data_IF_272107230234
#
_entry.id   IF_272107230234
#
_cell.length_a   1.000
_cell.length_b   1.000
_cell.length_c   1.000
_cell.angle_alpha   90.00
_cell.angle_beta   90.00
_cell.angle_gamma   90.00
#
_symmetry.space_group_name_H-M   'P 1'
#
loop_
_entity.id
_entity.type
_entity.pdbx_description
1 polymer ?
#
# COMPACT_ATOMS: atom_id res chain seq x y z
N UNK A 1 30.10 -7.88 -10.51
CA UNK A 1 28.56 -7.46 -10.47
C UNK A 1 28.14 -6.77 -9.70
N UNK A 2 28.36 -5.38 -9.15
CA UNK A 2 28.18 -4.13 -8.84
C UNK A 2 26.51 -4.02 -8.89
N UNK A 3 25.72 -5.05 -7.62
CA UNK A 3 24.25 -4.12 -7.05
C UNK A 3 24.01 -3.02 -6.66
N UNK A 4 23.18 -1.95 -7.60
CA UNK A 4 23.02 -0.70 -7.43
C UNK A 4 21.79 -1.11 -6.04
N UNK A 5 22.12 -0.49 -4.86
CA UNK A 5 21.29 -0.62 -3.92
C UNK A 5 19.72 0.84 -4.46
N UNK A 6 18.86 0.62 -4.86
CA UNK A 6 18.24 1.55 -5.49
C UNK A 6 17.41 1.96 -3.97
N UNK A 7 17.78 3.43 -3.73
CA UNK A 7 16.89 3.87 -2.52
C UNK A 7 15.47 4.31 -3.17
N UNK A 8 14.32 3.71 -1.98
CA UNK A 8 13.15 4.02 -2.21
C UNK A 8 13.04 5.58 -2.81
N UNK A 9 12.08 6.05 -3.45
CA UNK A 9 11.92 7.37 -3.05
C UNK A 9 11.65 8.18 -2.20
N UNK A 10 11.67 9.13 -1.70
CA UNK A 10 10.97 10.10 -0.48
C UNK A 10 9.14 10.16 -0.48
N UNK A 11 9.01 10.14 0.44
CA UNK A 11 7.12 10.11 0.52
C UNK A 11 7.22 11.44 -0.11
N UNK A 12 5.75 11.13 -1.09
CA UNK A 12 5.02 12.17 -1.70
C UNK A 12 4.88 13.44 -1.12
N UNK A 13 4.42 14.44 -2.08
CA UNK A 13 3.87 16.08 -1.38
C UNK A 13 3.40 15.85 0.19
N UNK A 14 4.33 16.98 0.71
CA UNK A 14 4.07 17.34 1.94
C UNK A 14 2.66 18.48 1.61
N UNK A 15 0.98 17.85 2.67
CA UNK A 15 0.02 18.67 2.76
C UNK A 15 0.44 19.10 4.50
N UNK A 16 0.59 21.01 4.36
CA UNK A 16 0.81 21.31 5.63
C UNK A 16 -0.60 21.86 6.02
N UNK A 17 -1.16 21.04 7.38
CA UNK A 17 -2.75 21.82 7.52
C UNK A 17 -3.76 21.25 7.42
N UNK A 18 -4.07 19.99 7.60
CA UNK A 18 -4.70 18.80 7.59
C UNK A 18 -5.08 18.11 8.97
N UNK A 19 -6.30 18.14 9.13
CA UNK A 19 -6.42 17.61 10.58
C UNK A 19 -6.12 16.22 10.23
N UNK A 20 -5.90 15.61 11.35
CA UNK A 20 -5.34 14.60 11.38
C UNK A 20 -6.30 13.18 10.93
N UNK A 21 -5.57 12.60 10.19
CA UNK A 21 -6.70 10.96 10.28
C UNK A 21 -7.05 10.51 11.33
N UNK A 22 -8.15 9.60 11.46
CA UNK A 22 -8.65 8.91 12.62
C UNK A 22 -7.86 7.94 12.95
N UNK A 23 -7.57 7.24 14.16
CA UNK A 23 -6.45 6.69 14.62
C UNK A 23 -5.95 5.04 14.32
N UNK A 24 -4.94 5.06 13.68
CA UNK A 24 -3.78 4.00 13.68
C UNK A 24 -2.52 4.43 13.73
N UNK A 25 -1.43 4.22 14.22
CA UNK A 25 -0.55 5.08 15.02
C UNK A 25 0.60 4.21 16.16
N UNK A 26 1.86 3.56 16.26
CA UNK A 26 2.28 3.23 17.43
C UNK A 26 2.86 5.06 17.57
N UNK A 27 3.07 4.41 18.67
CA UNK A 27 3.58 5.65 19.57
C UNK A 27 5.44 5.04 19.89
N UNK A 28 5.99 5.99 19.15
CA UNK A 28 7.37 5.31 19.48
C UNK A 28 8.66 6.52 20.37
N UNK A 29 9.37 6.37 21.29
CA UNK A 29 9.97 6.52 22.01
C UNK A 29 11.65 6.56 22.30
N UNK A 30 11.95 7.45 22.09
CA UNK A 30 13.45 7.20 22.07
C UNK A 30 13.43 7.21 23.49
N UNK A 31 14.90 6.02 24.02
CA UNK A 31 15.18 6.34 25.03
C UNK A 31 16.70 6.65 25.21
N UNK A 32 16.84 7.73 26.44
CA UNK A 32 18.18 8.44 26.92
C UNK A 32 18.18 9.86 26.27
N UNK A 33 17.94 10.51 27.36
CA UNK A 33 18.15 12.40 26.77
C UNK A 33 18.79 12.94 26.02
N UNK A 34 18.88 13.18 24.45
CA UNK A 34 18.73 14.79 24.76
C UNK A 34 16.96 15.20 24.28
N UNK A 35 16.97 16.45 23.98
CA UNK A 35 15.68 16.98 23.71
C UNK A 35 15.50 16.43 22.79
N UNK A 36 14.11 16.12 21.98
CA UNK A 36 13.37 15.61 20.42
C UNK A 36 14.04 16.89 19.73
N UNK A 37 14.69 16.85 18.42
CA UNK A 37 14.93 17.04 17.56
C UNK A 37 13.42 17.93 17.08
N UNK A 38 13.28 18.93 16.29
CA UNK A 38 12.10 19.73 15.79
C UNK A 38 12.17 19.10 14.71
N UNK A 39 10.63 18.91 14.28
CA UNK A 39 10.38 18.49 13.14
C UNK A 39 10.72 18.54 11.85
N UNK A 40 10.76 20.14 11.74
CA UNK A 40 11.18 20.74 10.73
C UNK A 40 13.02 20.86 10.55
N UNK A 41 13.97 20.12 11.53
CA UNK A 41 15.34 19.65 11.25
C UNK A 41 15.21 18.90 10.94
N UNK A 42 14.62 17.27 11.06
CA UNK A 42 14.34 16.38 10.99
C UNK A 42 14.30 16.26 9.56
N UNK A 43 13.40 17.36 8.76
CA UNK A 43 12.86 16.84 7.70
C UNK A 43 12.80 18.65 6.64
N UNK A 44 13.97 18.90 6.64
CA UNK A 44 14.72 20.15 6.26
C UNK A 44 14.65 20.36 4.47
N UNK A 45 15.05 19.18 4.26
CA UNK A 45 14.91 18.97 2.96
C UNK A 45 13.93 18.61 2.02
N UNK A 46 12.70 18.37 2.88
CA UNK A 46 11.39 18.01 2.45
C UNK A 46 10.56 19.49 2.71
N UNK A 47 10.54 20.11 3.87
CA UNK A 47 9.76 21.72 4.59
C UNK A 47 10.20 22.51 3.57
N UNK A 48 11.48 23.08 3.13
CA UNK A 48 12.09 24.01 2.32
C UNK A 48 12.11 25.22 3.42
N UNK A 49 13.67 25.93 3.21
CA UNK A 49 13.94 27.09 3.76
C UNK A 49 13.00 28.01 3.56
N UNK A 50 11.57 28.02 3.45
CA UNK A 50 10.99 29.59 3.11
C UNK A 50 10.52 29.51 4.21
N UNK A 51 10.03 30.67 5.15
CA UNK A 51 9.88 31.38 6.45
C UNK A 51 8.40 31.03 6.20
N UNK A 52 7.46 29.91 5.82
CA UNK A 52 6.34 29.69 6.17
C UNK A 52 5.75 28.93 7.76
N UNK A 53 5.79 29.95 8.71
CA UNK A 53 4.97 29.58 9.76
C UNK A 53 5.86 28.50 11.05
N UNK A 54 7.01 28.74 11.41
CA UNK A 54 7.10 28.16 12.91
C UNK A 54 5.82 27.40 13.91
N UNK A 55 4.73 27.64 13.26
CA UNK A 55 3.54 28.12 13.98
C UNK A 55 3.13 26.34 14.37
N UNK A 56 3.76 25.14 13.63
CA UNK A 56 2.49 24.13 13.92
C UNK A 56 4.05 23.26 14.25
N UNK A 57 4.88 23.47 14.58
CA UNK A 57 6.46 22.54 14.73
C UNK A 57 6.16 21.78 15.54
N UNK A 58 4.87 21.17 16.02
CA UNK A 58 5.19 19.80 16.63
C UNK A 58 4.34 18.91 15.62
N UNK A 59 3.98 19.15 14.83
CA UNK A 59 3.51 18.07 13.57
C UNK A 59 3.32 18.43 12.38
N UNK A 60 3.69 17.41 11.15
CA UNK A 60 4.03 17.54 10.03
C UNK A 60 2.97 16.05 9.29
N UNK A 61 2.12 16.39 8.50
CA UNK A 61 1.50 15.75 7.79
C UNK A 61 1.99 14.90 6.09
N UNK A 62 2.06 14.05 5.66
CA UNK A 62 2.63 13.62 4.41
C UNK A 62 1.78 12.59 3.77
N UNK A 63 1.51 13.06 2.86
CA UNK A 63 0.37 12.64 1.43
C UNK A 63 1.34 11.51 0.65
N UNK A 64 1.17 10.47 1.09
CA UNK A 64 1.65 9.44 0.27
C UNK A 64 1.37 8.81 -1.43
N UNK A 65 1.85 8.71 -2.07
CA UNK A 65 1.91 8.35 -3.62
C UNK A 65 0.65 7.75 -4.09
N UNK A 66 0.24 7.07 -2.95
CA UNK A 66 -1.50 6.56 -3.03
C UNK A 66 -2.37 7.42 -2.71
N UNK A 67 -2.13 8.54 -2.47
CA UNK A 67 -2.93 9.84 -1.83
C UNK A 67 -3.51 9.79 -0.36
N UNK A 68 -2.91 8.48 0.59
CA UNK A 68 -3.58 8.44 1.49
C UNK A 68 -2.40 9.29 2.81
N UNK A 69 -3.09 9.69 3.45
CA UNK A 69 -2.30 10.71 4.42
C UNK A 69 -1.78 10.12 5.49
N UNK A 70 -0.40 10.41 6.21
CA UNK A 70 0.36 10.34 7.45
C UNK A 70 0.74 11.24 8.12
N UNK A 71 0.42 11.37 9.63
CA UNK A 71 0.90 12.18 10.32
C UNK A 71 1.91 12.33 11.11
N UNK A 72 3.38 13.08 11.75
CA UNK A 72 4.06 12.98 12.66
C UNK A 72 4.08 13.55 13.63
N UNK A 73 3.84 13.19 14.72
CA UNK A 73 3.56 14.51 16.31
C UNK A 73 4.60 14.28 16.84
N UNK A 74 5.25 15.18 17.24
CA UNK A 74 6.24 15.54 18.23
C UNK A 74 5.94 16.27 20.03
N UNK A 75 6.13 15.19 20.98
CA UNK A 75 5.92 15.64 21.61
C UNK A 75 7.04 16.53 22.35
N UNK A 76 7.94 17.85 22.71
CA UNK A 76 8.70 18.04 23.51
C UNK A 76 8.76 17.99 24.39
N UNK A 77 7.80 17.57 25.27
CA UNK A 77 8.04 17.94 26.62
C UNK A 77 8.69 15.90 27.38
N UNK A 78 8.02 15.30 26.17
CA UNK A 78 8.73 13.52 26.94
C UNK A 78 9.69 13.43 25.69
N UNK A 79 9.74 14.12 24.47
CA UNK A 79 10.80 13.34 23.19
C UNK A 79 10.65 12.20 22.56
N UNK A 80 8.71 12.27 22.50
CA UNK A 80 8.17 10.85 22.17
C UNK A 80 7.37 11.48 20.59
N UNK A 81 7.80 10.77 19.90
CA UNK A 81 7.35 10.58 18.50
C UNK A 81 5.71 9.61 18.15
N UNK A 82 4.92 10.41 17.46
CA UNK A 82 3.45 9.66 17.64
C UNK A 82 3.29 9.38 15.82
N UNK A 83 2.95 8.40 15.19
CA UNK A 83 2.68 8.07 13.28
C UNK A 83 1.38 7.55 13.72
N UNK A 84 0.97 8.52 13.03
CA UNK A 84 -0.83 8.19 13.24
C UNK A 84 -0.63 8.53 10.96
N UNK A 85 -1.89 7.17 11.17
CA UNK A 85 -2.77 7.67 9.11
C UNK A 85 -3.10 7.06 9.15
N UNK A 86 -4.48 6.51 8.15
CA UNK A 86 -6.04 5.65 7.44
C UNK A 86 -5.04 4.61 6.56
N UNK A 87 -3.58 4.29 6.88
CA UNK A 87 -3.28 2.96 6.44
C UNK A 87 -2.16 2.48 6.79
N UNK A 88 -1.78 1.10 6.66
CA UNK A 88 -0.53 0.69 7.02
C UNK A 88 0.86 1.26 6.52
N UNK A 89 -0.01 1.40 4.66
CA UNK A 89 1.26 1.48 3.76
C UNK A 89 2.21 3.13 4.40
N UNK A 90 1.17 3.68 4.47
CA UNK A 90 1.79 5.49 5.18
C UNK A 90 2.46 5.34 6.04
N UNK A 91 1.94 4.33 7.77
CA UNK A 91 2.46 4.55 8.57
C UNK A 91 4.02 4.02 8.31
N UNK A 92 4.22 2.79 7.68
CA UNK A 92 5.26 2.29 7.72
C UNK A 92 6.47 3.18 6.91
N UNK A 93 5.84 3.40 5.92
CA UNK A 93 6.74 4.31 4.90
C UNK A 93 7.11 5.91 5.73
N UNK A 94 6.67 6.28 6.88
CA UNK A 94 6.68 7.57 7.48
C UNK A 94 7.48 7.38 9.07
N UNK A 95 7.09 5.81 9.23
CA UNK A 95 7.92 5.12 10.56
C UNK A 95 9.19 4.88 10.47
N UNK A 96 9.70 4.27 8.95
CA UNK A 96 10.90 3.63 8.79
C UNK A 96 11.44 5.16 8.44
N UNK A 97 11.15 5.80 8.01
CA UNK A 97 11.76 7.16 7.30
C UNK A 97 12.15 8.28 8.81
N UNK A 98 11.40 8.22 9.52
CA UNK A 98 11.61 9.10 10.77
C UNK A 98 12.42 8.35 11.95
N UNK A 99 12.41 6.94 12.21
CA UNK A 99 13.08 6.08 12.60
C UNK A 99 15.20 6.22 11.55
N UNK A 100 14.96 6.15 10.75
CA UNK A 100 15.82 6.58 10.23
C UNK A 100 16.38 7.96 10.19
N UNK A 101 15.95 8.78 10.18
CA UNK A 101 16.31 10.11 10.42
C UNK A 101 16.69 10.44 11.75
N UNK A 102 15.88 9.59 12.61
CA UNK A 102 16.37 9.93 14.44
C UNK A 102 17.67 9.18 14.37
N UNK A 103 18.01 7.86 13.66
CA UNK A 103 19.37 6.97 14.01
C UNK A 103 20.20 8.16 13.43
N UNK A 104 20.37 8.71 12.49
CA UNK A 104 21.20 9.37 11.38
C UNK A 104 21.71 10.62 12.41
N UNK A 105 20.64 11.64 12.60
CA UNK A 105 20.51 12.76 13.69
C UNK A 105 21.40 12.10 14.77
N UNK A 106 21.15 11.51 16.06
CA UNK A 106 22.08 11.02 17.24
C UNK A 106 23.41 10.63 16.58
N UNK A 107 23.75 9.60 15.71
CA UNK A 107 24.72 9.11 15.55
C UNK A 107 26.01 10.26 15.04
N UNK A 108 25.13 11.16 14.49
CA UNK A 108 26.44 12.32 14.16
C UNK A 108 26.68 13.39 15.70
N UNK A 109 25.48 13.07 16.66
CA UNK A 109 25.57 14.08 17.88
C UNK A 109 26.90 13.58 18.53
N UNK A 110 28.10 14.40 19.32
CA UNK A 110 28.52 14.25 20.62
C UNK A 110 28.67 13.62 21.76
N UNK A 111 28.27 12.14 21.54
CA UNK A 111 28.24 11.36 22.82
C UNK A 111 29.72 11.13 23.32
N UNK A 112 30.09 12.12 24.54
CA UNK A 112 30.87 11.52 25.19
C UNK A 112 30.20 10.59 25.95
N UNK A 113 30.28 9.57 26.58
CA UNK A 113 29.60 8.43 27.46
C UNK A 113 27.97 8.20 27.62
N UNK A 114 27.46 8.77 26.37
CA UNK A 114 25.99 8.26 26.42
C UNK A 114 25.76 7.18 26.09
N UNK A 115 24.91 6.39 26.09
CA UNK A 115 23.95 5.38 26.24
C UNK A 115 23.92 5.21 24.40
N UNK A 116 23.96 3.94 23.67
CA UNK A 116 23.49 3.97 22.57
C UNK A 116 22.19 4.33 21.98
N UNK A 117 21.66 5.40 20.97
CA UNK A 117 20.31 5.65 21.19
C UNK A 117 19.34 4.54 20.28
N UNK A 118 18.43 4.43 21.10
CA UNK A 118 17.57 3.14 20.80
C UNK A 118 15.92 3.80 20.60
N UNK A 119 15.16 3.52 19.65
CA UNK A 119 13.28 3.11 19.20
C UNK A 119 13.09 2.30 19.78
N UNK A 120 12.33 2.75 21.43
CA UNK A 120 11.42 1.71 21.77
C UNK A 120 9.97 1.63 21.35
N UNK A 121 9.23 0.81 20.87
CA UNK A 121 7.30 0.46 20.70
C UNK A 121 6.67 0.47 21.91
N UNK A 122 6.45 1.26 22.63
CA UNK A 122 5.45 1.08 23.78
C UNK A 122 4.05 0.52 23.71
N UNK A 123 3.35 0.92 22.51
CA UNK A 123 2.07 0.75 22.07
C UNK A 123 2.10 -0.99 21.97
N UNK A 124 0.71 -0.95 21.80
CA UNK A 124 0.01 -2.66 21.61
C UNK A 124 0.44 -2.69 19.81
N UNK A 125 1.45 -3.46 19.29
CA UNK A 125 0.93 -4.13 18.03
C UNK A 125 -0.08 -4.34 17.74
N UNK A 126 -0.91 -3.83 16.25
CA UNK A 126 -1.98 -3.18 15.78
C UNK A 126 -2.30 -4.63 15.15
N UNK A 127 -2.28 -5.76 15.83
CA UNK A 127 -2.47 -7.24 15.15
C UNK A 127 -3.78 -7.54 14.46
N UNK A 128 -4.92 -7.26 14.86
CA UNK A 128 -6.24 -7.53 14.51
C UNK A 128 -6.75 -6.45 12.98
N UNK A 129 -6.20 -5.13 12.53
CA UNK A 129 -6.60 -4.96 11.63
C UNK A 129 -5.04 -4.93 10.75
N UNK A 130 -3.99 -5.60 11.43
CA UNK A 130 -3.03 -6.23 10.72
C UNK A 130 -3.07 -7.32 9.95
N UNK A 131 -3.89 -8.76 10.75
CA UNK A 131 -4.65 -9.87 9.88
C UNK A 131 -5.87 -9.85 9.01
N UNK A 132 -6.57 -8.75 9.23
CA UNK A 132 -7.52 -7.63 8.62
C UNK A 132 -7.38 -7.80 6.97
N UNK A 133 -5.71 -7.53 7.23
CA UNK A 133 -5.51 -6.73 5.57
C UNK A 133 -4.57 -8.18 5.06
N UNK A 134 -4.45 -9.43 5.43
CA UNK A 134 -3.82 -10.74 5.30
C UNK A 134 -4.95 -11.29 4.81
N UNK A 135 -6.00 -11.62 5.21
CA UNK A 135 -7.32 -11.93 5.21
C UNK A 135 -8.13 -11.38 4.12
N UNK A 136 -7.88 -9.75 3.61
CA UNK A 136 -8.40 -9.75 2.58
C UNK A 136 -7.71 -10.50 1.17
N UNK A 137 -6.31 -9.74 1.55
CA UNK A 137 -5.22 -10.18 0.49
C UNK A 137 -5.36 -11.87 -0.02
N UNK A 138 -5.46 -12.75 0.82
CA UNK A 138 -6.18 -14.06 1.03
C UNK A 138 -7.05 -14.46 -0.01
N UNK A 139 -8.13 -14.09 0.59
CA UNK A 139 -9.34 -13.45 -0.06
C UNK A 139 -9.75 -13.36 -1.71
N UNK A 140 -8.85 -11.98 -1.52
CA UNK A 140 -8.47 -11.63 -2.99
C UNK A 140 -7.62 -12.63 -4.31
N UNK A 141 -6.67 -12.78 -3.54
CA UNK A 141 -6.25 -14.32 -4.21
C UNK A 141 -6.68 -15.82 -4.34
N UNK A 142 -7.96 -15.68 -3.23
CA UNK A 142 -8.50 -16.82 -3.93
C UNK A 142 -9.68 -16.81 -4.65
N UNK A 143 -10.23 -15.68 -4.84
CA UNK A 143 -11.23 -14.81 -5.52
C UNK A 143 -10.60 -15.38 -7.41
N UNK A 144 -9.34 -14.55 -7.15
CA UNK A 144 -8.49 -14.13 -8.91
C UNK A 144 -8.40 -16.06 -9.16
N UNK A 145 -7.98 -16.79 -8.24
CA UNK A 145 -7.71 -17.89 -8.85
C UNK A 145 -8.93 -18.83 -9.27
N UNK A 146 -10.26 -18.61 -8.67
CA UNK A 146 -11.09 -19.18 -9.04
C UNK A 146 -11.90 -18.63 -10.59
N UNK A 147 -11.39 -17.05 -10.51
CA UNK A 147 -12.07 -16.61 -11.60
C UNK A 147 -11.33 -16.72 -12.98
N UNK A 148 -9.75 -17.34 -12.95
CA UNK A 148 -9.11 -17.94 -13.63
C UNK A 148 -9.48 -19.16 -14.01
N UNK A 149 -10.10 -20.00 -13.08
CA UNK A 149 -10.62 -21.57 -13.47
C UNK A 149 -11.87 -21.54 -13.99
N UNK A 150 -12.57 -20.40 -14.02
CA UNK A 150 -13.48 -20.34 -14.28
C UNK A 150 -13.48 -19.50 -16.13
N UNK A 151 -12.50 -18.99 -16.37
CA UNK A 151 -12.07 -18.47 -17.76
C UNK A 151 -11.66 -19.65 -18.44
N UNK A 152 -10.88 -20.38 -17.60
CA UNK A 152 -10.43 -21.43 -18.24
C UNK A 152 -11.18 -22.79 -19.27
N UNK A 153 -12.53 -23.02 -17.89
CA UNK A 153 -13.44 -23.73 -18.61
C UNK A 153 -14.29 -23.31 -19.42
N UNK A 154 -14.53 -21.84 -19.25
CA UNK A 154 -15.38 -21.05 -20.32
C UNK A 154 -14.26 -20.99 -21.43
N UNK A 155 -12.82 -20.74 -21.67
CA UNK A 155 -12.36 -20.88 -23.13
C UNK A 155 -12.39 -22.19 -23.72
N UNK A 156 -12.26 -23.62 -23.12
CA UNK A 156 -12.55 -24.36 -23.75
C UNK A 156 -13.80 -25.05 -23.93
N UNK A 157 -14.85 -24.67 -23.19
CA UNK A 157 -16.55 -24.43 -23.76
C UNK A 157 -16.52 -23.94 -25.08
N UNK A 158 -16.25 -22.26 -25.07
CA UNK A 158 -16.23 -21.97 -26.01
C UNK A 158 -15.78 -22.41 -27.50
N UNK A 159 -13.95 -22.60 -27.34
CA UNK A 159 -13.28 -23.46 -28.53
C UNK A 159 -13.93 -24.74 -28.80
N UNK A 160 -14.72 -25.49 -28.29
CA UNK A 160 -15.25 -26.81 -28.31
C UNK A 160 -16.35 -26.31 -29.17
N UNK A 161 -17.26 -25.34 -28.84
CA UNK A 161 -18.51 -24.46 -29.37
C UNK A 161 -17.88 -24.64 -30.78
N UNK A 162 -17.43 -23.96 -31.03
CA UNK A 162 -16.42 -23.30 -32.89
C UNK A 162 -16.34 -24.10 -33.27
N UNK A 163 -15.15 -25.46 -32.87
CA UNK A 163 -15.15 -26.51 -33.54
C UNK A 163 -16.11 -27.22 -34.47
N UNK A 164 -17.26 -27.15 -32.82
CA UNK A 164 -18.85 -28.42 -33.62
C UNK A 164 -19.52 -27.52 -34.45
N UNK A 165 -19.54 -26.21 -34.62
CA UNK A 165 -20.05 -25.23 -35.92
C UNK A 165 -19.72 -25.05 -36.85
N UNK A 166 -18.31 -25.33 -36.99
CA UNK A 166 -17.23 -25.30 -38.26
C UNK A 166 -17.60 -26.48 -39.08
N UNK A 167 -17.69 -28.01 -37.62
CA UNK A 167 -18.03 -28.99 -38.38
C UNK A 167 -19.70 -28.95 -39.17
N UNK A 168 -20.35 -28.53 -38.83
CA UNK A 168 -21.55 -28.83 -38.77
C UNK A 168 -22.20 -27.56 -39.95
N UNK A 169 -20.77 -26.31 -40.47
CA UNK A 169 -21.14 -25.83 -41.58
C UNK A 169 -20.52 -26.63 -42.59
N UNK A 170 -20.31 -26.74 -42.77
CA UNK A 170 -19.23 -28.02 -43.58
C UNK A 170 -19.99 -29.12 -44.24
N UNK A 171 -21.22 -29.87 -43.40
CA UNK A 171 -22.17 -30.61 -43.62
C UNK A 171 -22.65 -30.23 -44.82
N UNK A 172 -22.80 -31.32 -45.61
CA UNK A 172 -23.78 -30.81 -47.20
C UNK A 172 -25.21 -30.56 -46.79
N UNK A 173 -25.89 -31.34 -45.68
CA UNK A 173 -26.97 -31.03 -44.86
C UNK A 173 -26.99 -30.85 -43.76
N UNK A 174 -27.14 -29.82 -43.16
CA UNK A 174 -26.47 -29.66 -41.48
C UNK A 174 -28.29 -29.35 -40.98
N UNK A 175 -27.99 -29.72 -40.04
CA UNK A 175 -29.39 -30.11 -38.45
C UNK A 175 -28.98 -28.42 -38.47
N UNK A 176 -30.27 -27.85 -37.57
CA UNK A 176 -30.46 -26.49 -37.08
C UNK A 176 -28.88 -25.90 -36.31
N UNK A 177 -28.34 -25.05 -36.61
CA UNK A 177 -27.33 -24.44 -35.74
C UNK A 177 -27.55 -23.53 -34.47
N UNK A 178 -29.24 -22.69 -34.57
CA UNK A 178 -29.34 -21.86 -33.60
C UNK A 178 -28.77 -22.09 -31.77
N UNK A 179 -29.33 -23.35 -31.98
CA UNK A 179 -28.56 -23.36 -30.55
C UNK A 179 -27.33 -23.45 -30.31
N UNK A 180 -26.63 -23.82 -30.90
CA UNK A 180 -25.01 -24.03 -31.05
C UNK A 180 -24.25 -22.29 -31.29
N UNK A 181 -25.09 -21.81 -31.89
CA UNK A 181 -25.24 -20.14 -32.18
C UNK A 181 -25.20 -19.37 -30.85
N UNK A 182 -26.12 -20.11 -30.04
CA UNK A 182 -26.11 -19.04 -28.68
C UNK A 182 -26.05 -19.37 -28.03
N UNK A 183 -25.13 -20.80 -27.72
CA UNK A 183 -24.29 -21.27 -26.92
C UNK A 183 -22.85 -20.17 -27.25
N UNK A 184 -22.68 -19.95 -28.35
CA UNK A 184 -21.39 -19.39 -28.39
C UNK A 184 -21.55 -18.33 -27.94
N UNK A 185 -22.39 -17.46 -28.29
CA UNK A 185 -22.46 -15.96 -27.64
C UNK A 185 -22.75 -16.00 -26.42
N UNK A 186 -23.28 -16.44 -25.87
CA UNK A 186 -23.73 -17.11 -24.39
C UNK A 186 -22.25 -17.20 -23.43
N UNK A 187 -21.39 -18.35 -24.18
CA UNK A 187 -19.81 -18.46 -24.05
C UNK A 187 -18.95 -17.24 -23.72
N UNK A 188 -19.10 -16.03 -24.86
CA UNK A 188 -18.87 -15.45 -25.08
C UNK A 188 -18.62 -13.88 -24.17
N UNK A 189 -20.09 -14.05 -23.89
CA UNK A 189 -20.00 -13.22 -23.42
C UNK A 189 -19.70 -12.99 -21.55
N UNK A 190 -19.94 -14.31 -21.32
CA UNK A 190 -19.66 -14.79 -20.42
C UNK A 190 -17.85 -14.84 -19.72
N UNK A 191 -17.01 -15.02 -21.22
CA UNK A 191 -15.63 -14.37 -21.11
C UNK A 191 -15.28 -13.23 -20.82
N UNK A 192 -15.96 -12.29 -21.45
CA UNK A 192 -15.52 -11.20 -21.38
C UNK A 192 -16.05 -10.79 -19.73
N UNK A 193 -17.18 -11.25 -19.03
CA UNK A 193 -17.08 -10.63 -17.75
C UNK A 193 -16.39 -11.25 -16.99
N UNK A 194 -16.13 -12.70 -17.04
CA UNK A 194 -14.75 -13.53 -16.24
C UNK A 194 -13.59 -12.85 -16.14
N UNK A 195 -13.01 -12.04 -17.57
CA UNK A 195 -11.96 -11.24 -17.63
C UNK A 195 -12.03 -9.90 -16.88
N UNK A 196 -13.04 -8.90 -17.34
CA UNK A 196 -13.43 -7.74 -16.43
C UNK A 196 -13.60 -8.32 -14.53
N UNK A 197 -13.55 -8.91 -14.64
CA UNK A 197 -14.24 -10.05 -13.26
C UNK A 197 -12.47 -9.84 -12.49
N UNK A 198 -11.62 -10.68 -12.79
CA UNK A 198 -10.15 -11.24 -13.13
C UNK A 198 -9.32 -9.57 -12.97
N UNK A 199 -9.47 -8.59 -14.07
CA UNK A 199 -8.85 -7.74 -14.15
C UNK A 199 -9.23 -7.18 -12.69
N UNK A 200 -10.25 -6.38 -12.49
CA UNK A 200 -10.78 -5.78 -11.21
C UNK A 200 -10.01 -6.58 -9.87
N UNK A 201 -9.85 -7.99 -10.12
CA UNK A 201 -9.19 -8.96 -8.89
C UNK A 201 -7.80 -8.09 -8.61
N UNK A 202 -7.15 -8.41 -9.72
CA UNK A 202 -6.05 -7.86 -10.42
C UNK A 202 -5.25 -6.80 -9.74
N UNK A 203 -6.12 -5.63 -9.52
CA UNK A 203 -6.28 -4.14 -9.64
C UNK A 203 -6.11 -4.38 -8.24
N UNK A 204 -7.24 -5.06 -7.27
CA UNK A 204 -6.87 -5.01 -5.87
C UNK A 204 -5.87 -5.55 -5.33
N UNK A 205 -4.95 -6.32 -6.13
CA UNK A 205 -4.03 -7.19 -5.28
C UNK A 205 -2.32 -5.93 -6.21
N UNK A 206 -2.76 -5.15 -6.64
CA UNK A 206 -1.26 -4.64 -7.11
C UNK A 206 -1.12 -3.43 -6.12
#
# INVERSE_FOLDING_TARGET
PRLHHHHLPPPGHVRQGGSPPQELGPQVHPQHQPPAPPLTALFEDIVGGGEANAALANAITFMAHSGQDATIIVSKNSGRYRVQGGCFEALWLLGSELARRLTVHFANAPSEGAEPFEITCSDELPLAPYFSLVDRHHACRRALHTTRADLEAKGTLFRATQKRLVVRFKDRNPASVDELGALLTRTYDGIIEATEGGERQERELA
#
